data_IF_859354960970
#
_entry.id   IF_859354960970
#
_cell.length_a   1.000
_cell.length_b   1.000
_cell.length_c   1.000
_cell.angle_alpha   90.00
_cell.angle_beta   90.00
_cell.angle_gamma   90.00
#
_symmetry.space_group_name_H-M   'P 1'
#
loop_
_entity.id
_entity.type
_entity.pdbx_description
1 polymer ?
#
# COMPACT_ATOMS: atom_id res chain seq x y z
N UNK A 1 2.98 -20.00 21.42
CA UNK A 1 4.49 -20.31 21.36
C UNK A 1 4.71 -18.61 20.97
N UNK A 2 5.87 -18.20 22.27
CA UNK A 2 6.80 -17.11 21.64
C UNK A 2 8.17 -17.40 21.70
N UNK A 3 8.46 -16.70 20.19
CA UNK A 3 10.03 -16.84 19.79
C UNK A 3 10.48 -15.58 19.94
N UNK A 4 11.86 -15.49 20.54
CA UNK A 4 12.74 -14.47 20.91
C UNK A 4 14.14 -14.27 19.94
N UNK A 5 14.06 -13.33 19.56
CA UNK A 5 14.97 -13.53 18.46
C UNK A 5 16.52 -12.87 18.99
N UNK A 6 17.66 -13.78 19.87
CA UNK A 6 18.63 -13.31 20.20
C UNK A 6 19.29 -11.85 18.96
N UNK A 7 19.30 -10.44 19.85
CA UNK A 7 19.88 -9.24 19.42
C UNK A 7 20.92 -8.73 19.72
N UNK A 8 21.89 -8.55 18.54
CA UNK A 8 23.07 -8.44 19.10
C UNK A 8 23.42 -6.55 18.53
N UNK A 9 23.86 -5.97 19.32
CA UNK A 9 24.09 -4.21 19.02
C UNK A 9 24.99 -3.96 18.04
N UNK A 10 25.98 -5.14 17.60
CA UNK A 10 26.92 -5.02 16.35
C UNK A 10 26.35 -5.80 15.47
N UNK A 11 24.82 -6.30 15.16
CA UNK A 11 24.36 -7.12 14.09
C UNK A 11 23.41 -6.29 13.72
N UNK A 12 23.12 -6.12 12.46
CA UNK A 12 22.24 -6.07 11.68
C UNK A 12 20.92 -6.71 11.62
N UNK A 13 19.31 -6.14 12.20
CA UNK A 13 18.48 -6.95 12.01
C UNK A 13 17.35 -6.53 11.74
N UNK A 14 17.11 -7.31 10.67
CA UNK A 14 15.36 -7.02 9.89
C UNK A 14 14.29 -7.47 10.92
N UNK A 15 13.97 -6.15 10.93
CA UNK A 15 12.53 -5.67 11.37
C UNK A 15 11.27 -5.04 10.85
N UNK A 16 9.94 -5.51 10.79
CA UNK A 16 8.77 -4.37 10.11
C UNK A 16 8.79 -3.63 11.05
N UNK A 17 8.32 -2.29 10.49
CA UNK A 17 8.52 -0.91 10.89
C UNK A 17 6.75 -0.64 10.18
N UNK A 18 5.94 -0.30 11.10
CA UNK A 18 4.83 0.27 10.47
C UNK A 18 4.79 2.02 9.84
N UNK A 19 4.85 2.34 8.69
CA UNK A 19 4.33 3.49 8.13
C UNK A 19 3.01 4.63 8.85
N UNK A 20 3.93 6.02 9.34
CA UNK A 20 2.95 6.41 9.67
C UNK A 20 2.86 8.10 8.62
N UNK A 21 1.83 7.99 8.05
CA UNK A 21 1.18 8.94 6.87
C UNK A 21 0.71 10.45 7.48
N UNK A 22 1.49 11.46 7.22
CA UNK A 22 1.06 12.46 7.92
C UNK A 22 0.68 13.56 6.56
N UNK A 23 -0.15 14.67 7.22
CA UNK A 23 -0.73 15.99 6.16
C UNK A 23 -1.81 15.22 4.80
N UNK A 24 -2.24 13.93 4.63
CA UNK A 24 -3.16 13.40 3.94
C UNK A 24 -4.08 14.80 3.39
N UNK A 25 -4.53 15.30 4.67
CA UNK A 25 -5.64 16.19 4.48
C UNK A 25 -5.63 17.71 3.90
N UNK A 26 -4.18 17.64 4.32
CA UNK A 26 -3.63 19.05 3.82
C UNK A 26 -2.86 19.00 2.36
N UNK A 27 -2.52 17.53 1.52
CA UNK A 27 -2.20 17.86 0.60
C UNK A 27 -3.40 17.85 -1.00
N UNK A 28 -2.80 18.60 -1.69
CA UNK A 28 -3.37 18.66 -2.90
C UNK A 28 -4.29 17.76 -3.50
N UNK A 29 -3.66 16.57 -3.27
CA UNK A 29 -4.80 15.24 -3.23
C UNK A 29 -5.71 15.16 -2.87
N UNK A 30 -5.32 15.20 -1.46
CA UNK A 30 -6.68 15.53 -0.16
C UNK A 30 -7.89 16.29 -0.21
N UNK A 31 -7.62 17.57 -0.68
CA UNK A 31 -8.49 18.54 -0.77
C UNK A 31 -9.19 18.33 -1.83
N UNK A 32 -8.77 17.68 -2.93
CA UNK A 32 -9.46 17.52 -4.12
C UNK A 32 -10.65 16.77 -4.31
N UNK A 33 -12.24 17.15 -4.63
CA UNK A 33 -13.24 16.34 -4.03
C UNK A 33 -12.68 15.36 -5.36
N UNK A 34 -13.20 13.85 -4.96
CA UNK A 34 -13.12 12.98 -5.80
C UNK A 34 -12.30 11.69 -5.73
N UNK A 35 -10.59 12.28 -4.92
CA UNK A 35 -9.67 11.67 -4.98
C UNK A 35 -9.42 10.78 -3.45
N UNK A 36 -9.34 9.60 -4.16
CA UNK A 36 -9.11 8.47 -3.13
C UNK A 36 -7.47 8.10 -3.10
N UNK A 37 -7.03 8.52 -1.97
CA UNK A 37 -5.40 8.28 -1.24
C UNK A 37 -5.92 6.41 -0.94
N UNK A 38 -5.10 5.88 -1.12
CA UNK A 38 -4.71 4.26 -1.01
C UNK A 38 -3.33 3.80 -0.55
N UNK A 39 -3.57 3.57 0.43
CA UNK A 39 -1.87 2.87 0.99
C UNK A 39 -1.54 1.59 0.76
N UNK A 40 -1.07 1.45 0.15
CA UNK A 40 -0.42 0.18 -0.85
C UNK A 40 0.12 -1.01 0.10
N UNK A 41 1.08 -0.10 0.96
CA UNK A 41 2.02 -0.71 2.29
C UNK A 41 1.75 0.26 3.63
N UNK A 42 1.56 -0.49 4.57
CA UNK A 42 1.21 -0.03 5.92
C UNK A 42 2.54 -0.20 6.61
N UNK A 43 3.45 -1.15 6.51
CA UNK A 43 4.82 -1.43 7.24
C UNK A 43 5.90 -1.96 5.90
N UNK A 44 6.99 -1.69 6.51
CA UNK A 44 8.38 -1.97 5.22
C UNK A 44 9.17 -2.88 6.29
N UNK A 45 9.74 -3.35 5.38
CA UNK A 45 11.00 -4.17 5.97
C UNK A 45 11.76 -3.67 6.90
N UNK A 46 13.18 -3.36 7.25
CA UNK A 46 14.04 -2.32 7.16
C UNK A 46 15.43 -3.53 7.92
N UNK A 47 16.33 -2.71 7.28
CA UNK A 47 17.64 -3.45 8.41
C UNK A 47 18.94 -2.84 8.80
N UNK A 48 19.05 -2.37 9.87
CA UNK A 48 19.52 -1.73 11.15
C UNK A 48 20.24 -2.14 11.73
N UNK A 49 20.96 -1.78 12.51
CA UNK A 49 21.45 -2.05 14.07
C UNK A 49 20.10 -1.73 14.97
N UNK A 50 19.88 -2.09 16.18
CA UNK A 50 19.61 -2.43 17.01
C UNK A 50 19.10 -0.83 17.61
N UNK A 51 20.05 -0.36 17.63
CA UNK A 51 20.56 1.49 18.19
C UNK A 51 19.60 2.25 17.04
N UNK A 52 19.31 1.67 16.02
CA UNK A 52 19.09 2.72 15.12
C UNK A 52 17.26 2.61 14.49
N UNK A 53 16.96 1.23 15.22
CA UNK A 53 15.54 0.48 15.00
C UNK A 53 14.65 1.97 15.13
N UNK A 54 13.92 2.59 14.37
CA UNK A 54 12.80 3.24 14.36
C UNK A 54 11.21 2.70 14.83
N UNK A 55 10.90 3.18 15.54
CA UNK A 55 8.85 2.91 16.49
C UNK A 55 8.85 3.05 14.76
N UNK A 56 8.05 3.64 14.04
CA UNK A 56 8.04 4.09 12.71
C UNK A 56 8.58 5.05 11.61
N UNK A 57 7.95 5.06 10.71
CA UNK A 57 8.63 5.74 9.43
C UNK A 57 7.43 6.66 9.12
N UNK A 58 8.09 8.24 9.34
CA UNK A 58 6.89 9.31 8.38
C UNK A 58 7.61 9.49 7.44
N UNK A 59 6.09 9.31 6.43
CA UNK A 59 5.74 9.63 5.32
C UNK A 59 5.19 10.97 4.74
N UNK A 60 5.57 11.99 4.56
CA UNK A 60 4.76 13.32 4.56
C UNK A 60 4.31 13.12 3.16
N UNK A 61 2.85 13.37 3.12
CA UNK A 61 1.94 13.54 1.94
C UNK A 61 1.89 15.16 1.32
N UNK A 62 2.02 15.87 2.23
CA UNK A 62 2.28 17.38 1.96
C UNK A 62 2.36 17.51 0.64
N UNK A 63 3.07 17.02 -0.41
CA UNK A 63 2.86 17.83 -1.46
C UNK A 63 2.56 17.03 -2.67
N UNK A 64 1.47 15.42 -2.61
CA UNK A 64 0.79 14.75 -3.10
C UNK A 64 -0.04 15.12 -3.50
N UNK A 65 0.33 14.87 -4.86
CA UNK A 65 -1.14 15.37 -6.33
C UNK A 65 -1.73 14.10 -6.64
N UNK A 66 -3.20 14.67 -7.27
CA UNK A 66 -3.45 13.74 -7.91
C UNK A 66 -2.82 12.60 -9.02
N UNK A 67 -3.00 11.70 -8.97
CA UNK A 67 -2.35 10.97 -10.15
C UNK A 67 -0.96 10.60 -9.75
N UNK A 68 -0.31 10.98 -8.76
CA UNK A 68 0.87 10.52 -8.04
C UNK A 68 1.04 9.35 -7.23
N UNK A 69 2.34 8.43 -7.44
CA UNK A 69 2.36 7.21 -6.35
C UNK A 69 3.87 7.55 -5.89
N UNK A 70 3.97 7.58 -4.56
CA UNK A 70 4.82 7.13 -4.03
C UNK A 70 6.05 6.10 -3.72
N UNK A 71 6.47 5.56 -3.96
CA UNK A 71 7.35 4.29 -4.15
C UNK A 71 8.49 4.16 -2.79
N UNK A 72 8.88 2.87 -2.69
CA UNK A 72 9.48 2.86 -1.56
C UNK A 72 11.19 4.00 -1.76
N UNK A 73 11.52 3.39 -2.33
CA UNK A 73 12.80 4.74 -2.62
C UNK A 73 12.71 6.04 -2.28
N UNK A 74 11.17 6.55 -2.40
CA UNK A 74 11.25 8.17 -1.95
C UNK A 74 11.06 8.30 -0.62
N UNK A 75 10.98 7.27 0.05
CA UNK A 75 10.54 7.46 1.34
C UNK A 75 11.99 7.61 2.65
N UNK A 76 11.70 8.80 3.31
CA UNK A 76 12.52 9.14 4.41
C UNK A 76 13.14 8.64 4.88
N UNK A 77 14.08 7.58 5.13
CA UNK A 77 14.70 6.94 6.02
C UNK A 77 15.28 7.48 6.79
N UNK A 78 15.73 6.90 8.40
CA UNK A 78 16.96 7.97 9.18
C UNK A 78 17.94 7.16 8.83
N UNK A 79 19.07 7.96 9.23
CA UNK A 79 20.34 7.34 9.40
C UNK A 79 20.95 6.18 9.71
N UNK A 80 21.11 5.74 8.97
CA UNK A 80 21.78 4.01 9.52
C UNK A 80 20.65 3.46 9.30
N UNK A 81 19.20 3.48 8.51
CA UNK A 81 18.37 2.27 7.98
C UNK A 81 18.73 2.10 6.75
N UNK A 82 18.54 1.43 6.43
CA UNK A 82 18.52 0.53 4.86
C UNK A 82 17.39 -0.33 5.38
N UNK A 83 16.68 -0.02 3.32
CA UNK A 83 15.71 -1.19 2.88
C UNK A 83 16.05 -2.02 2.20
N UNK A 84 15.96 -3.08 2.68
CA UNK A 84 17.06 -4.45 1.57
C UNK A 84 16.52 -4.50 0.78
N UNK A 85 15.17 -4.29 0.41
CA UNK A 85 13.86 -4.56 -1.17
C UNK A 85 14.60 -3.84 -1.90
N UNK A 86 14.95 -2.57 -1.82
CA UNK A 86 15.41 -1.54 -2.63
C UNK A 86 17.21 -2.26 -3.38
N UNK A 87 17.62 -2.83 -2.40
CA UNK A 87 18.64 -3.92 -3.04
C UNK A 87 18.81 -4.78 -3.80
N UNK A 88 17.86 -5.40 -3.67
CA UNK A 88 17.24 -6.30 -4.66
C UNK A 88 16.80 -5.95 -6.09
N UNK A 89 16.75 -4.68 -6.64
CA UNK A 89 16.97 -3.94 -7.80
C UNK A 89 15.26 -3.13 -8.28
N UNK A 90 15.33 -2.76 -8.95
CA UNK A 90 14.22 -1.80 -9.55
C UNK A 90 12.54 -2.31 -9.20
N UNK A 91 12.53 -3.55 -9.44
CA UNK A 91 11.47 -4.70 -9.39
C UNK A 91 10.84 -4.72 -7.84
N UNK A 92 11.65 -3.95 -7.09
CA UNK A 92 10.95 -4.62 -5.71
C UNK A 92 10.78 -2.61 -5.16
N UNK A 93 10.90 -2.05 -5.90
CA UNK A 93 10.20 -0.81 -5.54
C UNK A 93 9.20 -0.77 -6.12
N UNK A 94 8.05 -1.25 -5.26
CA UNK A 94 6.81 -0.80 -4.70
C UNK A 94 6.27 0.21 -4.68
N UNK A 95 4.50 0.38 -4.72
CA UNK A 95 4.22 1.51 -4.50
C UNK A 95 3.84 1.04 -2.46
N UNK A 96 3.85 2.77 -2.45
CA UNK A 96 3.66 2.59 -0.85
C UNK A 96 2.06 3.25 -0.75
N UNK A 97 2.11 4.70 -1.52
CA UNK A 97 0.67 5.21 -1.62
C UNK A 97 0.21 6.14 -2.87
N UNK A 98 -0.96 5.83 -3.33
CA UNK A 98 -1.53 6.06 -4.76
C UNK A 98 -2.59 7.01 -4.14
N UNK A 99 -2.28 8.30 -4.91
CA UNK A 99 -3.40 9.05 -4.90
C UNK A 99 -4.42 9.00 -6.40
N UNK A 100 -5.42 8.51 -6.50
CA UNK A 100 -6.30 8.22 -7.46
C UNK A 100 -7.28 9.12 -7.69
N UNK A 101 -7.28 9.88 -8.77
CA UNK A 101 -8.84 10.56 -8.68
C UNK A 101 -10.20 9.00 -8.51
N UNK A 102 -11.21 9.06 -7.93
CA UNK A 102 -11.93 8.26 -8.07
C UNK A 102 -12.70 8.61 -9.43
N UNK A 103 -12.51 8.64 -10.56
CA UNK A 103 -13.27 8.33 -11.35
C UNK A 103 -14.33 7.51 -11.35
N UNK A 104 -15.70 7.87 -11.20
CA UNK A 104 -16.79 6.74 -10.60
C UNK A 104 -16.39 5.60 -11.75
N UNK A 105 -16.53 3.93 -11.29
CA UNK A 105 -16.62 3.27 -12.23
C UNK A 105 -17.88 3.66 -13.17
N UNK A 106 -17.61 4.32 -14.10
CA UNK A 106 -17.93 3.64 -15.67
C UNK A 106 -17.40 2.58 -15.22
N UNK A 107 -18.39 1.64 -15.27
CA UNK A 107 -17.98 0.33 -15.57
C UNK A 107 -18.14 -0.02 -17.30
N UNK A 108 -16.79 -0.72 -17.58
CA UNK A 108 -17.71 -0.95 -18.95
C UNK A 108 -18.84 -1.64 -18.73
N UNK A 109 -19.82 -1.37 -18.95
CA UNK A 109 -21.10 -1.79 -19.66
C UNK A 109 -20.64 -2.84 -20.90
N UNK A 110 -20.65 -3.81 -21.12
CA UNK A 110 -20.09 -4.60 -21.85
C UNK A 110 -20.23 -6.50 -21.28
N UNK A 111 -21.76 -6.60 -21.10
CA UNK A 111 -21.51 -8.17 -21.92
C UNK A 111 -23.25 -8.08 -21.46
N UNK A 112 -24.14 -7.43 -22.11
CA UNK A 112 -25.48 -7.91 -22.05
C UNK A 112 -25.40 -9.07 -22.50
N UNK A 113 -26.06 -10.32 -22.96
CA UNK A 113 -26.80 -11.11 -23.33
C UNK A 113 -28.27 -11.71 -23.15
N UNK A 114 -29.04 -10.68 -23.86
CA UNK A 114 -30.59 -10.71 -24.10
C UNK A 114 -31.13 -11.61 -23.55
N UNK A 115 -32.36 -11.19 -22.74
CA UNK A 115 -33.52 -12.47 -22.58
C UNK A 115 -33.94 -13.17 -24.19
N UNK A 116 -34.80 -13.99 -24.19
CA UNK A 116 -35.91 -14.34 -23.85
C UNK A 116 -36.20 -15.88 -24.21
N UNK A 117 -37.11 -16.46 -24.06
CA UNK A 117 -38.38 -16.83 -22.67
C UNK A 117 -38.25 -18.46 -22.45
N UNK A 118 -39.11 -18.22 -21.47
CA UNK A 118 -39.71 -19.72 -20.58
C UNK A 118 -40.41 -20.60 -21.41
N UNK A 119 -40.25 -22.10 -20.94
CA UNK A 119 -41.51 -22.84 -21.43
C UNK A 119 -41.37 -23.90 -19.81
N UNK A 120 -42.60 -23.90 -18.53
CA UNK A 120 -43.18 -24.75 -18.21
C UNK A 120 -43.11 -26.08 -17.94
N UNK A 121 -42.92 -25.96 -16.77
CA UNK A 121 -43.49 -27.42 -15.61
C UNK A 121 -43.61 -28.65 -16.18
N UNK A 122 -42.83 -30.05 -15.38
CA UNK A 122 -43.40 -30.80 -14.54
C UNK A 122 -42.59 -31.93 -14.13
N UNK A 123 -42.33 -31.74 -12.84
CA UNK A 123 -42.44 -32.72 -11.41
C UNK A 123 -43.83 -33.63 -11.37
N UNK A 124 -43.74 -34.66 -11.11
CA UNK A 124 -43.49 -35.77 -10.73
C UNK A 124 -43.81 -37.27 -11.28
N UNK A 125 -43.69 -38.30 -10.44
CA UNK A 125 -44.43 -39.98 -10.51
C UNK A 125 -43.24 -40.36 -11.13
N UNK A 126 -43.17 -41.51 -10.81
CA UNK A 126 -43.27 -42.79 -10.04
C UNK A 126 -42.03 -43.16 -9.40
#
# INVERSE_FOLDING_TARGET
HLDFQRVSENEAIRAAVPLHFTNQDKSPAGKMSGTVITHELNEVHVSCLPRNLPEYIEVDLINLKVGDTIHLSELVVPAGVEIPELRLGKEHDVAVVVARMARAEAEPAGETPTEVPASKQSKPKD
#
